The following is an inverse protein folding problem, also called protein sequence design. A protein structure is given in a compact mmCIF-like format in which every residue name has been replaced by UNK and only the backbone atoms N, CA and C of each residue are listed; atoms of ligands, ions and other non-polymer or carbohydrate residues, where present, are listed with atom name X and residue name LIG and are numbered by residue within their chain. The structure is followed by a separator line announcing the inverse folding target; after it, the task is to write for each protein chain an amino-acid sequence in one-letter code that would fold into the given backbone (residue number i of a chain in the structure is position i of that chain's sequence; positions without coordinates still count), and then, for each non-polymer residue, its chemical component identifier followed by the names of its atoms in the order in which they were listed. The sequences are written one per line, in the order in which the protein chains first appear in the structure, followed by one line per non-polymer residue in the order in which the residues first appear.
data_IF_686636570204
#
_entry.id   IF_686636570204
#
_cell.length_a   1.000
_cell.length_b   1.000
_cell.length_c   1.000
_cell.angle_alpha   90.00
_cell.angle_beta   90.00
_cell.angle_gamma   90.00
#
_symmetry.space_group_name_H-M   'P 1'
#
loop_
_entity.id
_entity.type
_entity.pdbx_description
1 polymer ?
#
# COMPACT_ATOMS: atom_id res chain seq x y z
N UNK A 1 -60.13 62.18 -46.30
CA UNK A 1 -61.11 62.07 -47.20
C UNK A 1 -61.67 62.88 -48.77
N UNK A 2 -60.67 62.49 -49.55
CA UNK A 2 -61.27 62.60 -51.18
C UNK A 2 -61.70 63.86 -52.11
N UNK A 3 -61.05 64.66 -53.38
CA UNK A 3 -61.30 65.45 -54.73
C UNK A 3 -61.72 66.43 -55.59
N UNK A 4 -61.30 67.39 -56.74
CA UNK A 4 -61.02 68.25 -58.32
C UNK A 4 -61.45 69.43 -58.46
N UNK A 5 -61.94 70.61 -59.69
CA UNK A 5 -61.08 71.04 -61.30
C UNK A 5 -61.75 72.90 -61.93
N UNK A 6 -61.63 73.38 -63.64
CA UNK A 6 -61.21 73.57 -64.72
C UNK A 6 -61.45 75.24 -65.53
N UNK A 7 -61.53 76.17 -66.97
CA UNK A 7 -60.99 76.66 -68.52
C UNK A 7 -61.34 78.06 -68.99
N UNK A 8 -61.50 78.64 -70.02
CA UNK A 8 -61.09 79.24 -71.88
C UNK A 8 -61.49 81.05 -72.40
N UNK A 9 -61.49 81.60 -73.40
CA UNK A 9 -60.78 82.15 -75.05
C UNK A 9 -60.84 83.36 -76.05
N UNK A 10 -61.02 84.54 -76.58
CA UNK A 10 -60.79 84.69 -78.42
C UNK A 10 -60.73 86.38 -79.05
N UNK A 11 -61.32 86.97 -80.62
CA UNK A 11 -60.69 87.89 -81.66
C UNK A 11 -60.95 89.06 -82.29
N UNK A 12 -60.97 90.05 -83.75
CA UNK A 12 -60.48 90.95 -85.28
C UNK A 12 -60.88 92.26 -85.81
N UNK A 13 -59.95 93.36 -87.32
CA UNK A 13 -60.68 93.96 -88.25
C UNK A 13 -60.75 95.48 -88.42
N UNK A 14 -60.49 96.55 -89.25
CA UNK A 14 -60.48 96.92 -91.12
C UNK A 14 -60.18 98.61 -91.92
N UNK A 15 -59.66 99.35 -92.66
CA UNK A 15 -60.25 101.14 -93.08
C UNK A 15 -60.19 101.21 -95.00
N UNK A 16 -60.42 102.73 -95.32
CA UNK A 16 -60.04 103.34 -96.73
C UNK A 16 -59.65 104.82 -97.35
N UNK A 17 -59.63 105.75 -98.49
CA UNK A 17 -59.71 107.37 -99.24
C UNK A 17 -59.03 108.19 -100.48
N UNK A 18 -59.50 109.48 -101.10
CA UNK A 18 -59.18 110.42 -102.50
C UNK A 18 -59.49 111.36 -103.14
N UNK A 19 -59.04 112.49 -104.68
CA UNK A 19 -59.51 113.57 -105.76
C UNK A 19 -59.13 115.19 -105.59
N UNK A 20 -58.78 115.78 -107.23
CA UNK A 20 -59.32 117.37 -107.75
C UNK A 20 -58.43 118.02 -108.57
N UNK A 21 -58.72 119.75 -109.73
CA UNK A 21 -58.15 120.39 -110.63
C UNK A 21 -58.62 122.20 -110.74
N UNK A 22 -59.71 122.65 -109.95
CA UNK A 22 -59.82 124.36 -110.16
C UNK A 22 -59.85 125.28 -108.55
N UNK A 23 -59.32 126.44 -108.27
CA UNK A 23 -58.42 127.07 -107.12
C UNK A 23 -59.57 127.75 -106.62
N UNK A 24 -60.10 128.10 -105.90
CA UNK A 24 -61.09 128.97 -105.04
C UNK A 24 -60.68 129.89 -103.87
N UNK A 25 -61.51 131.15 -104.07
CA UNK A 25 -60.74 131.88 -102.66
C UNK A 25 -61.59 131.81 -101.80
N UNK A 26 -61.24 132.10 -100.51
CA UNK A 26 -62.17 131.85 -99.03
C UNK A 26 -62.14 132.89 -98.75
N UNK A 27 -62.44 132.81 -97.19
CA UNK A 27 -62.24 133.03 -95.74
C UNK A 27 -61.99 132.41 -94.70
N UNK A 28 -60.94 133.17 -94.10
CA UNK A 28 -60.57 132.08 -92.52
C UNK A 28 -59.87 133.38 -91.95
N UNK A 29 -60.17 133.52 -90.67
CA UNK A 29 -59.91 133.86 -89.44
C UNK A 29 -60.36 133.41 -88.06
N UNK A 30 -59.85 133.51 -86.86
CA UNK A 30 -60.60 133.62 -85.91
C UNK A 30 -59.71 134.16 -84.57
N UNK A 31 -60.54 135.60 -84.50
CA UNK A 31 -59.79 135.98 -83.44
C UNK A 31 -60.37 136.06 -81.69
N UNK A 32 -60.26 136.58 -80.73
CA UNK A 32 -58.60 137.22 -80.21
C UNK A 32 -58.52 136.83 -79.01
N UNK A 33 -57.95 137.79 -78.17
CA UNK A 33 -56.48 138.54 -78.63
C UNK A 33 -55.64 138.73 -78.23
N UNK A 34 -54.53 139.95 -78.84
CA UNK A 34 -54.05 140.83 -77.44
C UNK A 34 -52.79 140.14 -77.35
N UNK A 35 -52.16 139.15 -77.60
CA UNK A 35 -50.93 138.71 -77.18
C UNK A 35 -49.67 138.12 -78.27
N UNK A 36 -48.77 138.98 -78.61
CA UNK A 36 -47.67 138.96 -79.41
C UNK A 36 -48.14 138.13 -80.84
N UNK A 37 -47.00 138.35 -81.78
CA UNK A 37 -47.02 137.96 -83.13
C UNK A 37 -47.26 136.20 -83.79
N UNK A 38 -48.34 135.77 -83.08
CA UNK A 38 -48.39 134.88 -83.46
C UNK A 38 -49.02 134.19 -84.48
N UNK A 39 -48.08 133.49 -85.12
CA UNK A 39 -48.59 132.32 -86.56
C UNK A 39 -49.60 131.49 -86.47
N UNK A 40 -50.25 131.15 -86.72
CA UNK A 40 -51.51 130.01 -87.19
C UNK A 40 -50.93 128.83 -86.45
N UNK A 41 -50.96 128.44 -85.18
CA UNK A 41 -50.24 127.30 -84.95
C UNK A 41 -50.67 126.05 -85.69
N UNK A 42 -49.78 125.34 -85.99
CA UNK A 42 -50.29 124.13 -87.01
C UNK A 42 -50.16 122.61 -86.38
N UNK A 43 -50.77 121.48 -87.01
CA UNK A 43 -50.61 120.71 -86.43
C UNK A 43 -49.65 120.02 -85.62
N UNK A 44 -48.41 120.37 -86.80
CA UNK A 44 -46.96 120.13 -86.07
C UNK A 44 -46.13 120.62 -84.98
N UNK A 45 -46.82 121.76 -84.50
CA UNK A 45 -46.36 122.69 -83.81
C UNK A 45 -46.46 122.24 -82.35
N UNK A 46 -47.74 121.96 -82.25
CA UNK A 46 -48.67 120.82 -81.52
C UNK A 46 -47.77 119.70 -81.00
N UNK A 47 -47.84 118.88 -82.20
CA UNK A 47 -46.92 117.11 -81.78
C UNK A 47 -45.35 117.90 -81.74
N UNK A 48 -44.79 118.69 -81.79
CA UNK A 48 -42.96 118.87 -81.53
C UNK A 48 -43.04 119.33 -80.33
N UNK A 49 -44.12 119.18 -79.34
CA UNK A 49 -44.07 119.40 -77.77
C UNK A 49 -42.83 119.91 -77.11
N UNK A 50 -42.05 120.84 -77.81
CA UNK A 50 -40.95 121.28 -77.72
C UNK A 50 -40.86 122.78 -77.12
N UNK A 51 -41.94 123.53 -76.53
CA UNK A 51 -41.27 124.45 -75.78
C UNK A 51 -40.80 124.51 -74.34
N UNK A 52 -39.97 125.29 -74.42
CA UNK A 52 -38.80 125.05 -73.16
C UNK A 52 -39.25 125.05 -71.87
N UNK A 53 -39.30 123.62 -71.77
CA UNK A 53 -39.63 122.80 -70.20
C UNK A 53 -38.65 123.04 -68.96
N UNK A 54 -39.07 124.13 -68.07
CA UNK A 54 -37.56 124.28 -66.94
C UNK A 54 -37.71 123.01 -66.13
N UNK A 55 -35.87 122.59 -66.00
CA UNK A 55 -35.68 121.76 -65.35
C UNK A 55 -36.36 121.35 -63.90
N UNK A 56 -36.36 119.79 -63.72
CA UNK A 56 -36.93 119.45 -62.27
C UNK A 56 -35.65 119.93 -60.95
N UNK A 57 -35.92 120.94 -59.64
CA UNK A 57 -34.91 121.05 -58.89
C UNK A 57 -34.30 120.42 -58.54
N UNK A 58 -32.87 119.69 -57.95
CA UNK A 58 -32.28 118.51 -57.37
C UNK A 58 -32.83 118.59 -56.16
N UNK A 59 -33.02 119.09 -55.39
CA UNK A 59 -34.10 118.85 -54.02
C UNK A 59 -34.96 118.08 -53.73
N UNK A 60 -35.92 118.42 -55.31
CA UNK A 60 -36.69 117.19 -55.43
C UNK A 60 -36.26 115.80 -55.94
N UNK A 61 -35.44 115.80 -57.05
CA UNK A 61 -34.96 114.42 -56.92
C UNK A 61 -34.33 113.99 -56.23
N UNK A 62 -33.67 114.22 -55.29
CA UNK A 62 -32.83 113.50 -54.05
C UNK A 62 -33.69 113.48 -53.42
N UNK A 63 -35.01 114.03 -53.04
CA UNK A 63 -36.12 113.48 -52.16
C UNK A 63 -37.16 112.07 -52.44
N UNK A 64 -37.08 111.79 -53.57
CA UNK A 64 -37.54 110.70 -54.60
C UNK A 64 -38.99 110.84 -54.82
N UNK A 65 -39.46 112.23 -54.57
CA UNK A 65 -40.65 112.79 -54.94
C UNK A 65 -41.17 112.92 -56.64
N UNK A 66 -40.40 112.04 -57.08
CA UNK A 66 -40.57 111.76 -58.81
C UNK A 66 -41.68 110.56 -58.57
N UNK A 67 -42.87 110.92 -59.88
CA UNK A 67 -43.53 109.88 -60.83
C UNK A 67 -42.26 108.57 -61.53
N UNK A 68 -42.69 107.46 -61.27
CA UNK A 68 -41.80 106.56 -62.20
C UNK A 68 -41.57 107.05 -63.55
N UNK A 69 -42.79 107.44 -64.27
CA UNK A 69 -42.03 107.73 -65.52
C UNK A 69 -41.38 109.01 -66.35
N UNK A 70 -40.06 109.88 -65.16
CA UNK A 70 -39.09 110.20 -64.98
C UNK A 70 -37.46 110.17 -64.72
N UNK A 71 -37.68 108.94 -63.98
CA UNK A 71 -36.06 108.22 -63.57
C UNK A 71 -35.69 108.02 -65.42
N UNK A 72 -34.29 108.12 -65.20
CA UNK A 72 -33.14 107.66 -66.45
C UNK A 72 -33.72 106.35 -66.59
N UNK A 73 -33.50 105.88 -67.91
CA UNK A 73 -33.58 104.44 -68.33
C UNK A 73 -32.29 103.47 -67.63
N UNK A 74 -32.81 102.43 -67.02
CA UNK A 74 -31.92 101.37 -65.97
C UNK A 74 -31.34 101.86 -65.08
N UNK A 75 -31.86 103.11 -63.93
CA UNK A 75 -31.68 103.43 -63.03
C UNK A 75 -32.34 102.16 -61.75
N UNK A 76 -31.85 102.18 -61.06
CA UNK A 76 -32.34 101.45 -59.74
C UNK A 76 -33.52 102.08 -59.05
N UNK A 77 -35.13 102.08 -59.02
CA UNK A 77 -35.51 102.92 -58.13
C UNK A 77 -35.65 102.70 -56.82
N UNK A 78 -34.93 103.22 -55.79
CA UNK A 78 -35.23 103.74 -54.60
C UNK A 78 -36.42 103.77 -53.76
N UNK A 79 -36.77 103.24 -52.83
CA UNK A 79 -37.66 103.94 -52.44
C UNK A 79 -37.58 105.39 -51.26
N UNK A 80 -38.22 106.33 -51.79
CA UNK A 80 -38.21 107.97 -51.09
C UNK A 80 -37.43 108.05 -49.86
N UNK A 81 -37.86 107.34 -49.07
CA UNK A 81 -37.29 107.66 -47.69
C UNK A 81 -35.77 106.99 -47.11
N UNK A 82 -35.55 105.86 -47.96
CA UNK A 82 -34.26 105.38 -48.55
C UNK A 82 -33.33 106.05 -49.49
N UNK A 83 -33.80 106.68 -49.98
CA UNK A 83 -32.77 107.64 -51.63
C UNK A 83 -31.59 108.33 -50.86
N UNK A 84 -31.41 108.55 -49.60
CA UNK A 84 -30.12 109.10 -48.71
C UNK A 84 -28.87 108.20 -48.41
N UNK A 85 -29.32 107.27 -48.20
CA UNK A 85 -28.69 105.96 -47.43
C UNK A 85 -27.38 105.31 -48.34
N UNK A 86 -26.49 105.38 -47.69
CA UNK A 86 -25.62 104.74 -48.40
C UNK A 86 -25.58 103.50 -48.70
N UNK A 87 -25.51 102.58 -49.42
CA UNK A 87 -25.33 100.95 -50.01
C UNK A 87 -24.76 100.42 -49.07
N UNK A 88 -24.95 99.38 -48.87
CA UNK A 88 -23.54 98.36 -47.23
C UNK A 88 -23.02 97.57 -47.86
N UNK A 89 -21.76 98.23 -47.68
CA UNK A 89 -20.30 97.35 -48.25
C UNK A 89 -20.40 96.01 -47.70
N UNK A 90 -19.95 95.41 -48.31
CA UNK A 90 -19.40 93.90 -48.05
C UNK A 90 -20.00 92.74 -48.83
N UNK A 91 -19.49 91.61 -48.52
CA UNK A 91 -20.37 90.54 -48.71
C UNK A 91 -21.63 90.08 -48.29
N UNK A 92 -22.94 89.97 -48.96
CA UNK A 92 -23.82 89.27 -48.50
C UNK A 92 -24.29 88.26 -48.15
N UNK A 93 -24.14 87.75 -47.02
CA UNK A 93 -24.38 86.19 -46.42
C UNK A 93 -23.67 86.27 -45.68
N UNK A 94 -24.17 84.66 -44.56
CA UNK A 94 -23.67 84.32 -43.33
C UNK A 94 -22.18 83.84 -43.51
N UNK A 95 -21.30 84.45 -42.81
CA UNK A 95 -19.98 83.70 -42.83
C UNK A 95 -19.91 83.19 -41.64
N UNK A 96 -19.37 82.00 -41.63
CA UNK A 96 -19.38 80.92 -40.45
C UNK A 96 -17.70 81.00 -39.83
N UNK A 97 -18.22 81.09 -38.45
CA UNK A 97 -17.03 81.87 -37.50
C UNK A 97 -15.32 80.67 -38.04
N UNK A 98 -14.95 81.37 -39.11
CA UNK A 98 -13.60 80.27 -39.57
C UNK A 98 -12.70 80.46 -38.35
N UNK A 99 -12.14 79.12 -37.58
CA UNK A 99 -10.88 79.24 -36.99
C UNK A 99 -11.03 79.50 -35.42
N UNK A 100 -12.34 79.30 -34.71
CA UNK A 100 -12.69 79.43 -33.42
C UNK A 100 -12.61 77.94 -32.74
N UNK A 101 -12.52 76.80 -32.93
CA UNK A 101 -12.09 75.57 -33.06
C UNK A 101 -11.28 75.03 -33.75
N UNK A 102 -10.01 74.42 -33.82
CA UNK A 102 -9.07 73.36 -34.45
C UNK A 102 -9.19 71.98 -34.32
N UNK A 103 -9.52 71.54 -35.01
CA UNK A 103 -9.10 69.67 -35.38
C UNK A 103 -8.66 69.56 -34.73
N UNK A 104 -7.19 69.95 -34.33
CA UNK A 104 -6.11 69.54 -33.51
C UNK A 104 -6.33 69.84 -32.08
N UNK A 105 -6.81 70.85 -31.69
CA UNK A 105 -7.31 71.05 -29.93
C UNK A 105 -8.44 70.58 -29.68
N UNK A 106 -9.09 69.78 -30.80
CA UNK A 106 -10.50 68.87 -30.11
C UNK A 106 -9.56 67.56 -29.74
N UNK A 107 -8.45 67.53 -30.80
CA UNK A 107 -7.69 65.98 -30.72
C UNK A 107 -6.93 65.96 -28.87
N UNK A 108 -6.58 67.48 -28.27
CA UNK A 108 -5.58 67.70 -27.13
C UNK A 108 -6.67 67.09 -25.92
N UNK A 109 -6.58 66.26 -25.49
CA UNK A 109 -7.08 65.83 -24.20
C UNK A 109 -6.66 66.06 -22.97
N UNK A 110 -5.25 66.12 -23.31
CA UNK A 110 -4.76 66.49 -21.62
C UNK A 110 -3.86 67.77 -22.49
N UNK A 111 -3.56 68.49 -21.08
CA UNK A 111 -2.90 69.84 -21.28
C UNK A 111 -1.22 69.31 -21.58
N UNK A 112 -0.36 70.05 -21.80
CA UNK A 112 0.54 70.17 -22.55
C UNK A 112 1.95 70.28 -21.57
N UNK A 113 1.68 70.59 -20.18
CA UNK A 113 2.62 71.01 -18.99
C UNK A 113 2.15 70.50 -18.00
N UNK A 114 3.67 69.80 -17.50
CA UNK A 114 3.61 68.71 -16.64
C UNK A 114 3.22 68.94 -15.16
N UNK A 115 3.36 70.66 -15.27
CA UNK A 115 2.70 71.15 -13.90
C UNK A 115 1.51 71.06 -14.18
N UNK A 116 0.36 71.07 -15.19
CA UNK A 116 -1.20 70.85 -15.22
C UNK A 116 -1.10 69.15 -15.62
N UNK A 117 -0.90 68.60 -15.89
CA UNK A 117 -0.81 66.80 -15.72
C UNK A 117 -1.06 66.90 -13.97
N UNK A 118 -0.15 66.88 -13.29
CA UNK A 118 -0.20 66.96 -11.69
C UNK A 118 -1.03 67.41 -11.38
N UNK A 119 -1.60 68.85 -11.61
CA UNK A 119 -2.85 69.35 -11.25
C UNK A 119 -4.36 68.94 -11.43
N UNK A 120 -4.19 68.25 -12.62
CA UNK A 120 -5.14 67.26 -12.94
C UNK A 120 -5.20 66.09 -12.50
N UNK A 121 -3.94 65.49 -12.17
CA UNK A 121 -3.85 64.27 -11.35
C UNK A 121 -4.03 64.47 -9.78
N UNK A 122 -3.29 65.56 -9.22
CA UNK A 122 -4.03 66.19 -7.89
C UNK A 122 -5.49 66.50 -7.76
N UNK A 123 -6.60 66.65 -9.00
CA UNK A 123 -7.89 67.16 -8.85
C UNK A 123 -8.36 65.50 -8.68
N UNK A 124 -8.27 64.62 -9.62
CA UNK A 124 -8.66 63.20 -9.84
C UNK A 124 -8.40 62.21 -8.38
N UNK A 125 -7.46 62.21 -7.71
CA UNK A 125 -6.61 61.77 -6.84
C UNK A 125 -7.67 61.66 -5.57
N UNK A 126 -9.10 62.49 -5.86
CA UNK A 126 -10.56 62.10 -5.13
C UNK A 126 -10.97 61.27 -5.35
N UNK A 127 -11.10 60.44 -7.01
CA UNK A 127 -11.69 59.81 -7.74
C UNK A 127 -11.46 57.93 -7.05
N UNK A 128 -12.48 57.08 -6.40
CA UNK A 128 -12.21 55.84 -6.26
C UNK A 128 -11.49 54.85 -7.23
N UNK A 129 -11.89 54.76 -8.31
CA UNK A 129 -11.11 54.23 -9.15
C UNK A 129 -9.38 54.09 -9.32
N UNK A 130 -9.36 55.56 -9.45
CA UNK A 130 -7.67 56.03 -9.11
C UNK A 130 -7.10 55.74 -7.72
N UNK A 131 -7.51 55.60 -6.57
CA UNK A 131 -7.47 55.09 -5.22
C UNK A 131 -7.43 53.34 -5.42
N UNK A 132 -8.63 52.53 -6.10
CA UNK A 132 -8.15 50.94 -6.79
C UNK A 132 -7.09 50.28 -7.46
N UNK A 133 -7.20 51.60 -8.69
CA UNK A 133 -6.56 51.20 -9.63
C UNK A 133 -5.36 51.91 -9.87
N UNK A 134 -4.58 52.22 -8.90
CA UNK A 134 -2.84 52.99 -9.52
C UNK A 134 -1.96 52.11 -10.26
N UNK A 135 -1.89 52.43 -11.10
CA UNK A 135 -1.07 51.67 -12.66
C UNK A 135 0.45 51.68 -12.01
N UNK A 136 0.74 50.27 -12.06
CA UNK A 136 2.21 49.51 -11.63
C UNK A 136 2.39 49.60 -9.81
N UNK A 137 1.09 49.62 -9.09
CA UNK A 137 1.06 49.88 -7.98
C UNK A 137 -0.13 48.73 -7.28
N UNK A 138 -0.19 48.06 -6.24
CA UNK A 138 -1.03 47.87 -5.64
C UNK A 138 -2.06 49.13 -4.42
N UNK A 139 -3.15 49.03 -4.54
CA UNK A 139 -3.72 49.69 -4.20
C UNK A 139 -3.79 49.83 -2.61
N UNK A 140 -3.43 50.61 -2.02
CA UNK A 140 -3.15 51.26 -0.69
C UNK A 140 -4.64 50.91 0.17
N UNK A 141 -4.74 49.93 1.32
CA UNK A 141 -5.73 49.75 2.11
C UNK A 141 -6.11 50.75 3.36
N UNK A 142 -4.95 51.49 3.53
CA UNK A 142 -4.92 52.61 4.59
C UNK A 142 -4.32 52.05 6.01
N UNK A 143 -3.73 50.68 6.13
CA UNK A 143 -3.22 50.36 7.32
C UNK A 143 -1.86 50.96 7.47
N UNK A 144 -1.93 51.25 8.97
CA UNK A 144 -1.17 51.98 9.28
C UNK A 144 -0.31 50.63 10.10
N UNK A 145 0.96 50.59 9.29
CA UNK A 145 2.49 49.31 9.56
C UNK A 145 2.73 49.71 10.79
N UNK A 146 3.55 48.75 11.60
CA UNK A 146 4.50 49.36 12.65
C UNK A 146 5.91 50.00 11.82
N UNK A 147 6.53 50.72 12.74
CA UNK A 147 7.65 51.41 12.20
C UNK A 147 8.88 50.33 11.39
N UNK A 148 9.39 50.03 10.81
CA UNK A 148 10.33 49.40 10.35
C UNK A 148 10.03 47.79 10.04
N UNK A 149 8.52 47.60 9.90
CA UNK A 149 7.85 46.43 9.48
C UNK A 149 7.84 46.49 7.49
N UNK A 150 8.63 45.68 7.08
CA UNK A 150 9.28 45.82 5.45
C UNK A 150 10.65 46.58 4.78
N UNK A 151 10.98 46.76 6.04
CA UNK A 151 12.37 47.76 5.82
C UNK A 151 13.45 47.15 6.50
N UNK A 152 13.55 47.21 8.04
CA UNK A 152 14.54 46.43 9.08
C UNK A 152 13.96 45.12 9.26
N UNK A 153 12.16 45.09 9.41
CA UNK A 153 12.11 43.30 9.99
C UNK A 153 11.50 42.97 8.50
N UNK A 154 11.59 41.73 8.46
CA UNK A 154 10.93 41.07 7.12
C UNK A 154 9.54 40.50 7.84
N UNK A 155 8.45 40.50 7.01
CA UNK A 155 7.01 40.31 7.61
C UNK A 155 6.77 38.84 7.78
N UNK A 156 6.18 38.53 9.04
CA UNK A 156 6.06 36.69 9.46
C UNK A 156 6.56 37.40 10.72
N UNK A 157 6.91 35.37 11.34
CA UNK A 157 7.63 35.25 12.37
C UNK A 157 8.44 34.55 12.65
N UNK A 158 10.04 35.67 12.72
CA UNK A 158 11.37 34.90 12.21
C UNK A 158 12.16 34.02 13.34
N UNK A 159 11.48 32.71 12.89
CA UNK A 159 12.44 31.50 13.28
C UNK A 159 13.49 31.26 14.27
N UNK A 160 14.37 32.23 13.28
CA UNK A 160 15.85 32.41 13.49
C UNK A 160 16.24 31.04 13.38
N UNK A 161 16.14 30.00 11.93
CA UNK A 161 16.49 29.05 12.15
C UNK A 161 18.02 28.39 12.07
N UNK A 162 18.75 29.58 11.22
CA UNK A 162 20.17 29.33 11.18
C UNK A 162 20.92 29.82 12.43
N UNK A 163 20.26 30.37 13.75
CA UNK A 163 20.85 30.26 14.21
C UNK A 163 20.34 29.16 15.73
N UNK A 164 19.41 28.61 15.50
CA UNK A 164 18.82 27.40 16.32
C UNK A 164 19.98 25.88 15.78
N UNK A 165 20.00 26.34 14.24
CA UNK A 165 21.22 25.41 13.84
C UNK A 165 21.92 25.24 14.29
N UNK A 166 23.41 26.53 14.23
CA UNK A 166 24.35 27.07 15.02
C UNK A 166 24.60 26.68 16.55
N UNK A 167 23.69 27.02 17.11
CA UNK A 167 23.24 26.43 19.05
C UNK A 167 23.44 25.23 19.07
N UNK A 168 22.47 24.24 17.75
CA UNK A 168 22.67 22.91 17.74
C UNK A 168 22.58 22.55 19.48
N UNK A 169 20.81 23.02 19.66
CA UNK A 169 20.40 22.88 20.87
C UNK A 169 19.81 20.83 21.30
N UNK A 170 19.76 20.63 19.68
CA UNK A 170 19.14 18.88 19.68
C UNK A 170 20.84 18.33 20.32
N UNK A 171 21.50 18.46 19.88
CA UNK A 171 22.94 17.94 20.34
C UNK A 171 22.84 18.12 21.97
N UNK A 172 22.58 19.08 22.47
CA UNK A 172 23.06 19.76 23.99
C UNK A 172 21.43 18.81 24.72
N UNK A 173 20.26 18.44 23.59
CA UNK A 173 19.35 17.66 24.61
C UNK A 173 19.59 16.76 24.44
N UNK A 174 20.22 15.85 23.52
CA UNK A 174 20.75 14.49 23.39
C UNK A 174 21.55 13.99 24.29
N UNK A 175 23.11 14.92 24.16
CA UNK A 175 23.88 14.51 24.83
C UNK A 175 24.14 15.97 26.17
N UNK A 176 23.47 15.63 27.27
CA UNK A 176 23.17 16.75 28.31
C UNK A 176 25.06 16.50 29.10
N UNK A 177 25.39 17.75 29.05
CA UNK A 177 26.84 17.58 30.14
C UNK A 177 26.00 17.45 31.23
N UNK A 178 26.60 16.23 31.91
CA UNK A 178 25.98 15.69 33.11
C UNK A 178 26.56 16.78 34.06
N UNK A 179 25.83 17.63 35.27
CA UNK A 179 26.35 17.97 36.35
C UNK A 179 27.07 16.99 37.27
N UNK A 180 27.79 17.78 37.79
CA UNK A 180 28.21 16.85 39.11
C UNK A 180 27.79 16.51 39.96
N UNK A 181 27.58 15.19 39.88
CA UNK A 181 25.94 14.48 40.87
C UNK A 181 26.85 14.78 42.55
N UNK A 182 25.67 15.06 43.25
CA UNK A 182 25.64 15.56 44.72
C UNK A 182 25.76 14.34 45.54
N UNK A 183 26.90 13.80 46.19
CA UNK A 183 26.87 12.55 47.03
C UNK A 183 25.97 12.58 48.10
N UNK A 184 25.41 13.90 48.47
CA UNK A 184 24.46 14.10 49.47
C UNK A 184 22.87 13.22 48.77
N UNK A 185 22.91 13.47 47.98
CA UNK A 185 21.86 13.19 46.63
C UNK A 185 21.59 11.79 46.45
N UNK A 186 23.46 11.51 45.99
CA UNK A 186 23.39 9.80 45.75
C UNK A 186 22.70 8.82 47.00
N UNK A 187 23.48 9.09 48.45
CA UNK A 187 23.09 8.54 49.27
C UNK A 187 21.72 8.44 50.02
N UNK A 188 20.72 9.32 49.36
CA UNK A 188 19.48 9.43 50.00
C UNK A 188 18.72 8.37 48.83
N UNK A 189 19.21 8.25 47.51
CA UNK A 189 18.97 7.59 46.35
C UNK A 189 19.18 6.42 46.48
N UNK A 190 20.19 5.98 47.13
CA UNK A 190 20.32 4.48 47.53
C UNK A 190 19.75 3.98 48.75
N UNK A 191 19.50 5.11 49.84
CA UNK A 191 18.91 4.62 50.55
C UNK A 191 17.08 4.36 50.80
N UNK A 192 16.74 5.30 49.89
CA UNK A 192 15.42 5.59 49.58
C UNK A 192 14.72 4.07 48.69
N UNK A 193 15.27 4.01 47.29
CA UNK A 193 15.24 3.72 46.26
C UNK A 193 16.17 2.40 45.87
N UNK A 194 17.05 2.11 46.90
CA UNK A 194 18.58 0.75 46.66
C UNK A 194 19.30 1.11 45.62
N UNK A 195 19.14 2.37 44.79
CA UNK A 195 19.86 3.00 43.82
C UNK A 195 21.61 2.81 44.04
N UNK A 196 22.28 1.94 43.82
CA UNK A 196 23.39 1.85 44.24
C UNK A 196 24.44 1.41 43.12
N UNK A 197 25.31 2.08 43.13
CA UNK A 197 26.35 2.13 41.96
C UNK A 197 26.80 0.80 41.95
N UNK A 198 27.46 0.79 40.40
CA UNK A 198 27.54 -1.03 40.11
C UNK A 198 29.02 -1.34 40.84
N UNK A 199 28.97 -2.51 42.06
CA UNK A 199 30.37 -3.00 42.76
C UNK A 199 30.39 -1.88 43.87
N UNK A 200 29.37 -1.49 44.07
CA UNK A 200 29.14 -0.52 45.72
C UNK A 200 28.66 -1.86 46.86
N UNK A 201 29.25 -1.74 47.40
CA UNK A 201 28.26 -2.67 48.67
C UNK A 201 27.73 -1.90 49.86
N UNK A 202 26.26 -2.63 49.66
CA UNK A 202 25.44 -1.83 50.54
C UNK A 202 25.84 -1.22 51.90
N UNK A 203 26.30 -0.44 52.06
CA UNK A 203 25.97 -0.09 53.98
C UNK A 203 24.78 0.30 54.38
N UNK A 204 25.59 -0.20 55.77
CA UNK A 204 24.19 -0.48 56.44
C UNK A 204 23.97 0.59 57.76
N UNK A 205 24.92 1.68 58.27
CA UNK A 205 24.90 2.69 59.04
C UNK A 205 25.28 1.91 60.33
N UNK A 206 26.04 0.58 60.39
CA UNK A 206 26.71 -0.08 61.69
C UNK A 206 27.95 0.61 62.45
N UNK A 207 27.49 0.94 63.46
CA UNK A 207 28.28 1.52 65.05
C UNK A 207 29.51 0.55 65.04
N UNK A 208 30.39 0.67 64.33
CA UNK A 208 31.93 -0.40 64.27
C UNK A 208 32.96 -0.18 65.33
N UNK A 209 32.86 1.03 65.69
CA UNK A 209 33.38 1.46 66.81
C UNK A 209 32.71 1.62 68.39
N UNK A 210 31.48 0.74 68.34
CA UNK A 210 30.94 0.85 69.37
C UNK A 210 31.24 -0.52 69.90
N UNK A 211 31.68 -2.11 68.66
CA UNK A 211 32.40 -3.08 68.94
C UNK A 211 34.24 -3.25 68.93
N UNK A 212 34.58 -1.78 68.45
CA UNK A 212 36.08 -1.96 68.91
C UNK A 212 36.85 -2.73 67.60
N UNK A 213 36.19 -2.90 66.32
CA UNK A 213 36.62 -3.49 65.00
C UNK A 213 37.01 -2.49 64.00
N UNK A 214 37.30 -2.68 63.39
CA UNK A 214 37.38 -1.96 61.98
C UNK A 214 37.55 -3.13 60.86
N UNK A 215 36.16 -2.96 59.99
CA UNK A 215 35.75 -3.68 58.76
C UNK A 215 36.65 -3.91 57.97
N UNK A 216 37.77 -2.83 57.87
CA UNK A 216 39.14 -2.79 56.60
C UNK A 216 39.87 -4.01 56.68
N UNK A 217 40.45 -4.42 58.08
CA UNK A 217 41.70 -4.94 59.01
C UNK A 217 40.87 -6.51 59.24
N UNK A 218 39.68 -6.33 60.09
CA UNK A 218 39.13 -6.91 61.16
C UNK A 218 38.81 -8.30 60.35
N UNK A 219 39.58 -9.76 60.61
CA UNK A 219 39.09 -11.13 60.18
C UNK A 219 38.28 -11.44 60.76
N UNK A 220 36.89 -11.16 60.56
CA UNK A 220 35.71 -11.68 61.01
C UNK A 220 35.69 -12.98 60.50
N UNK A 221 34.36 -13.70 61.69
CA UNK A 221 34.43 -15.13 61.98
C UNK A 221 35.25 -15.47 63.21
N UNK A 222 34.92 -16.68 63.65
CA UNK A 222 36.18 -17.17 64.98
C UNK A 222 37.26 -17.06 64.27
N UNK A 223 38.43 -16.20 65.05
CA UNK A 223 39.55 -16.25 64.13
C UNK A 223 40.33 -17.66 65.04
N UNK A 224 41.40 -18.20 63.42
CA UNK A 224 41.72 -19.46 63.47
C UNK A 224 42.61 -19.59 65.30
N UNK A 225 43.53 -18.72 65.69
CA UNK A 225 43.66 -18.97 67.11
C UNK A 225 42.19 -18.85 68.48
N UNK A 226 41.24 -18.55 67.87
CA UNK A 226 40.25 -18.83 69.30
C UNK A 226 39.20 -19.91 68.56
N UNK A 227 39.08 -20.07 67.56
CA UNK A 227 38.25 -20.90 67.19
C UNK A 227 39.07 -22.62 67.34
N UNK A 228 40.45 -22.62 67.44
CA UNK A 228 40.98 -23.32 67.94
C UNK A 228 41.46 -23.86 69.18
N UNK A 229 41.42 -22.13 70.28
CA UNK A 229 41.32 -22.09 71.77
C UNK A 229 40.31 -22.21 72.50
N UNK A 230 38.87 -22.21 71.95
CA UNK A 230 38.02 -22.49 72.44
C UNK A 230 37.46 -24.68 72.40
N UNK A 231 37.92 -25.08 71.21
CA UNK A 231 38.25 -26.14 70.46
C UNK A 231 39.44 -26.64 71.52
N UNK A 232 40.50 -26.44 72.08
CA UNK A 232 41.46 -26.62 72.40
C UNK A 232 41.66 -26.36 74.05
N UNK A 233 40.72 -25.50 74.68
CA UNK A 233 40.51 -25.62 76.33
C UNK A 233 39.56 -26.56 76.25
N UNK A 234 38.88 -27.44 75.33
CA UNK A 234 37.45 -28.72 75.22
C UNK A 234 38.67 -29.25 74.54
N UNK A 235 40.00 -29.67 74.80
CA UNK A 235 40.23 -30.83 74.27
C UNK A 235 40.92 -31.01 73.43
N UNK A 236 41.97 -30.36 72.19
CA UNK A 236 42.36 -31.14 71.47
C UNK A 236 43.86 -31.06 71.21
N UNK A 237 44.79 -31.90 71.19
CA UNK A 237 46.09 -32.22 71.33
C UNK A 237 46.64 -32.22 70.00
N UNK A 238 47.50 -31.85 69.70
CA UNK A 238 47.86 -31.35 68.00
C UNK A 238 47.72 -32.91 67.58
N UNK A 239 47.81 -32.36 65.89
CA UNK A 239 47.30 -33.82 65.29
C UNK A 239 48.46 -34.83 65.18
N UNK A 240 49.89 -34.34 65.53
CA UNK A 240 50.98 -34.85 66.00
C UNK A 240 50.82 -35.79 67.03
N UNK A 241 50.53 -35.14 68.62
CA UNK A 241 49.78 -35.92 69.39
C UNK A 241 48.72 -37.10 69.05
N UNK A 242 47.72 -37.02 68.67
CA UNK A 242 47.04 -37.69 67.74
C UNK A 242 47.47 -39.04 67.32
N UNK A 243 47.99 -38.42 66.44
CA UNK A 243 48.81 -39.61 65.42
C UNK A 243 50.09 -40.54 66.09
N UNK A 244 50.41 -39.73 67.18
CA UNK A 244 51.34 -40.80 67.98
C UNK A 244 51.13 -40.28 69.64
N UNK A 245 49.90 -40.91 70.11
CA UNK A 245 49.23 -40.92 71.29
C UNK A 245 50.31 -41.67 72.50
N UNK A 246 51.64 -42.49 71.95
CA UNK A 246 52.49 -43.32 72.74
C UNK A 246 53.61 -42.34 73.17
N UNK A 247 53.80 -41.00 72.86
CA UNK A 247 54.12 -40.09 72.80
C UNK A 247 53.86 -38.77 73.66
N UNK A 248 53.05 -38.88 74.02
CA UNK A 248 51.39 -37.81 74.80
C UNK A 248 51.37 -38.10 76.46
N UNK A 249 52.50 -37.35 77.07
CA UNK A 249 52.68 -38.04 78.55
C UNK A 249 51.15 -37.95 79.29
N UNK A 250 50.20 -37.04 78.49
CA UNK A 250 48.71 -37.03 79.01
C UNK A 250 48.12 -37.93 78.88
N UNK A 251 47.92 -39.22 77.83
CA UNK A 251 47.50 -40.21 77.53
C UNK A 251 48.15 -41.21 78.60
N UNK A 252 47.07 -41.97 79.17
CA UNK A 252 47.12 -42.58 80.24
C UNK A 252 47.88 -44.49 79.48
N UNK A 253 48.96 -44.56 79.18
CA UNK A 253 49.31 -46.27 78.52
C UNK A 253 48.63 -47.04 79.67
N UNK A 254 48.66 -47.91 78.63
CA UNK A 254 47.49 -49.42 79.40
C UNK A 254 48.66 -49.37 80.58
N UNK A 255 48.17 -50.15 81.50
CA UNK A 255 48.77 -50.08 82.80
C UNK A 255 49.61 -51.27 82.93
N UNK A 256 51.13 -51.23 83.48
CA UNK A 256 51.34 -52.77 83.12
C UNK A 256 51.32 -53.94 84.12
N UNK A 257 50.14 -53.56 85.26
CA UNK A 257 49.58 -54.46 86.03
C UNK A 257 48.14 -54.30 85.80
N UNK A 258 47.00 -55.27 85.27
CA UNK A 258 46.01 -55.61 85.18
C UNK A 258 45.37 -56.65 85.73
N UNK A 259 44.04 -56.12 86.35
CA UNK A 259 43.37 -57.60 86.91
C UNK A 259 42.99 -59.15 85.76
N UNK A 260 43.57 -59.85 86.58
CA UNK A 260 44.00 -61.29 86.04
C UNK A 260 42.06 -61.70 84.95
N UNK A 261 41.20 -61.57 85.42
CA UNK A 261 40.03 -61.79 84.54
C UNK A 261 39.97 -60.73 83.55
N UNK A 262 40.59 -60.03 83.21
CA UNK A 262 40.75 -58.83 82.52
C UNK A 262 41.54 -59.36 81.24
N UNK A 263 42.74 -59.88 81.85
CA UNK A 263 43.80 -60.59 80.74
C UNK A 263 43.16 -62.20 79.84
N UNK A 264 42.35 -62.55 81.15
CA UNK A 264 41.95 -64.17 80.59
C UNK A 264 40.49 -63.62 79.50
N UNK A 265 39.83 -62.80 79.92
CA UNK A 265 39.24 -62.20 78.67
C UNK A 265 39.69 -61.47 77.96
N UNK A 266 40.93 -61.39 77.65
CA UNK A 266 41.82 -60.81 76.47
C UNK A 266 42.11 -61.41 75.73
N UNK A 267 42.59 -62.87 76.38
CA UNK A 267 42.90 -64.36 75.65
C UNK A 267 41.97 -64.88 74.60
N UNK A 268 40.98 -64.14 74.58
CA UNK A 268 39.84 -64.92 73.88
C UNK A 268 39.73 -64.15 72.42
N UNK A 269 40.67 -63.48 72.42
CA UNK A 269 40.54 -62.09 71.30
C UNK A 269 41.44 -62.45 70.10
N UNK A 270 40.74 -61.93 68.97
CA UNK A 270 42.03 -62.67 67.76
C UNK A 270 43.18 -62.44 67.98
N UNK A 271 44.51 -63.00 67.84
CA UNK A 271 45.75 -62.82 67.29
C UNK A 271 46.79 -63.00 66.71
N UNK A 272 47.13 -61.62 65.76
CA UNK A 272 48.01 -62.50 64.45
C UNK A 272 48.81 -63.16 64.60
N UNK A 273 48.89 -64.26 63.32
CA UNK A 273 50.03 -65.44 63.56
C UNK A 273 49.28 -66.63 64.36
N UNK A 274 47.95 -66.44 65.34
CA UNK A 274 47.65 -67.34 65.97
C UNK A 274 46.60 -67.45 65.47
N UNK A 275 46.13 -69.33 65.75
CA UNK A 275 44.45 -69.41 65.91
C UNK A 275 43.38 -68.82 67.50
N UNK A 276 42.15 -68.28 66.79
CA UNK A 276 41.96 -67.45 67.87
C UNK A 276 41.04 -68.69 68.61
N UNK A 277 41.70 -68.34 70.40
CA UNK A 277 41.28 -69.39 71.12
C UNK A 277 39.84 -69.38 71.79
N UNK A 278 39.46 -70.54 71.55
CA UNK A 278 37.68 -70.33 71.90
C UNK A 278 37.43 -71.18 73.55
N UNK A 279 38.35 -70.88 74.26
CA UNK A 279 37.79 -71.11 75.56
C UNK A 279 37.75 -72.30 75.84
N UNK A 280 38.90 -73.57 75.10
CA UNK A 280 38.87 -74.86 75.21
C UNK A 280 40.08 -74.83 76.36
N UNK A 281 39.69 -75.06 77.56
CA UNK A 281 40.50 -75.29 78.56
C UNK A 281 41.32 -77.10 78.22
N UNK A 282 42.75 -76.99 78.74
CA UNK A 282 43.36 -78.19 78.62
C UNK A 282 42.71 -79.51 78.98
N UNK A 283 43.28 -80.51 77.63
CA UNK A 283 42.58 -81.73 77.58
C UNK A 283 43.54 -82.82 77.82
N UNK A 284 44.71 -82.54 77.73
CA UNK A 284 45.89 -83.08 78.08
C UNK A 284 45.97 -84.58 77.11
N UNK A 285 46.28 -83.78 75.49
CA UNK A 285 45.50 -84.98 74.61
C UNK A 285 46.83 -84.27 73.22
N UNK A 286 47.95 -84.42 73.36
CA UNK A 286 48.96 -83.83 72.67
C UNK A 286 49.11 -84.71 71.52
N UNK A 287 48.95 -86.18 71.75
CA UNK A 287 49.80 -86.41 70.55
C UNK A 287 47.88 -87.34 69.74
N UNK A 288 46.83 -86.97 69.95
CA UNK A 288 45.94 -87.44 69.16
C UNK A 288 45.83 -86.64 67.85
N UNK A 289 45.01 -87.50 66.97
CA UNK A 289 44.66 -86.88 65.81
C UNK A 289 43.10 -86.23 65.59
N UNK A 290 43.00 -84.79 65.50
CA UNK A 290 41.57 -84.71 65.59
C UNK A 290 40.53 -85.05 64.65
N UNK A 291 39.87 -85.53 64.61
CA UNK A 291 38.68 -85.50 63.32
C UNK A 291 37.84 -86.76 63.92
N UNK A 292 36.35 -87.47 63.11
CA UNK A 292 36.37 -88.61 63.02
C UNK A 292 36.93 -89.39 61.83
N UNK A 293 37.30 -90.69 61.90
CA UNK A 293 37.74 -91.47 60.83
C UNK A 293 36.62 -91.34 59.62
N UNK A 294 37.41 -92.01 58.65
CA UNK A 294 36.30 -91.75 57.09
C UNK A 294 35.64 -92.93 57.14
N UNK A 295 36.13 -94.11 57.64
CA UNK A 295 35.49 -95.31 57.61
C UNK A 295 35.33 -95.61 59.06
N UNK A 296 33.77 -95.75 59.40
CA UNK A 296 33.73 -95.96 61.33
C UNK A 296 33.39 -97.94 60.99
N UNK A 297 33.39 -98.64 60.29
CA UNK A 297 33.30 -99.65 59.84
C UNK A 297 33.63 -100.08 57.94
N UNK A 298 33.77 -101.31 57.93
CA UNK A 298 34.11 -101.74 56.43
C UNK A 298 32.96 -101.64 55.42
N UNK A 299 33.12 -100.97 54.74
CA UNK A 299 32.13 -100.34 53.39
C UNK A 299 31.90 -101.39 51.97
N UNK A 300 31.21 -101.65 51.20
CA UNK A 300 32.08 -102.54 50.02
C UNK A 300 32.68 -101.55 48.71
N UNK A 301 33.40 -102.09 47.79
CA UNK A 301 33.91 -101.20 46.94
C UNK A 301 33.42 -100.59 46.10
N UNK A 302 33.94 -99.64 45.33
CA UNK A 302 33.49 -99.02 44.13
C UNK A 302 32.96 -99.76 42.78
N UNK A 303 34.36 -100.58 42.78
CA UNK A 303 33.82 -101.82 41.89
C UNK A 303 33.20 -102.80 41.70
N UNK A 304 32.42 -103.26 42.73
CA UNK A 304 31.75 -103.91 43.31
C UNK A 304 30.12 -103.36 43.09
N UNK A 305 30.03 -101.41 43.32
CA UNK A 305 28.86 -100.76 43.32
C UNK A 305 29.01 -100.74 41.61
N UNK A 306 30.09 -100.09 41.07
CA UNK A 306 29.48 -100.25 39.25
C UNK A 306 29.24 -101.66 38.70
N UNK A 307 29.31 -102.14 39.11
CA UNK A 307 29.27 -104.08 38.75
C UNK A 307 27.93 -104.76 39.17
N UNK A 308 27.34 -103.62 39.35
CA UNK A 308 25.74 -103.68 40.63
C UNK A 308 25.11 -104.88 39.62
N UNK A 309 24.30 -106.21 40.35
CA UNK A 309 23.97 -107.53 39.27
C UNK A 309 22.14 -107.18 39.07
N UNK A 310 22.43 -106.12 38.34
CA UNK A 310 20.62 -105.40 37.63
C UNK A 310 20.30 -106.88 36.44
N UNK A 311 19.08 -107.44 37.08
CA UNK A 311 18.50 -107.63 35.95
C UNK A 311 18.34 -107.77 34.75
N UNK A 312 18.17 -108.38 33.30
CA UNK A 312 18.33 -108.39 31.80
C UNK A 312 17.84 -107.13 31.74
N UNK A 313 16.19 -107.02 31.87
CA UNK A 313 15.17 -106.48 31.58
C UNK A 313 15.55 -104.86 31.83
N UNK A 314 16.34 -104.73 33.10
CA UNK A 314 17.19 -103.30 33.28
C UNK A 314 18.96 -102.78 32.36
N UNK A 315 19.14 -104.07 31.38
CA UNK A 315 20.61 -103.89 30.52
C UNK A 315 20.15 -103.70 29.43
N UNK A 316 18.23 -103.40 28.88
CA UNK A 316 18.22 -103.12 27.70
C UNK A 316 18.02 -101.89 27.48
N UNK A 317 18.40 -100.65 26.42
CA UNK A 317 18.01 -99.33 26.19
C UNK A 317 16.71 -98.86 26.39
N UNK A 318 16.44 -97.75 26.89
CA UNK A 318 14.93 -96.75 27.17
C UNK A 318 14.27 -96.60 25.72
N UNK A 319 13.67 -96.90 25.51
CA UNK A 319 12.19 -96.90 24.58
C UNK A 319 11.82 -95.49 23.86
N UNK A 320 12.73 -94.21 23.99
CA UNK A 320 12.20 -92.71 24.35
C UNK A 320 13.44 -92.47 23.43
N UNK A 321 14.78 -93.16 23.16
CA UNK A 321 16.02 -92.81 22.32
C UNK A 321 15.11 -92.52 21.13
N UNK A 322 15.75 -91.22 21.08
CA UNK A 322 15.45 -90.56 19.75
C UNK A 322 13.84 -90.06 19.09
N UNK A 323 12.66 -90.27 19.63
CA UNK A 323 11.41 -89.88 19.82
C UNK A 323 10.90 -89.84 21.11
N UNK A 324 10.02 -88.41 21.08
CA UNK A 324 9.34 -88.01 21.47
C UNK A 324 8.23 -88.88 21.69
N UNK A 325 8.21 -89.61 22.88
CA UNK A 325 6.98 -90.08 23.14
C UNK A 325 5.70 -89.03 23.62
N UNK A 326 6.14 -88.17 24.08
CA UNK A 326 4.78 -86.98 25.17
C UNK A 326 3.89 -86.66 23.61
N UNK A 327 2.73 -86.45 24.07
CA UNK A 327 1.29 -86.26 23.22
C UNK A 327 1.48 -84.55 23.12
N UNK A 328 1.18 -84.17 21.51
CA UNK A 328 1.56 -83.05 21.53
C UNK A 328 2.83 -82.45 20.63
N UNK A 329 3.98 -83.28 21.23
CA UNK A 329 5.22 -83.01 20.66
C UNK A 329 5.43 -84.54 19.96
N UNK A 330 4.99 -85.41 19.94
CA UNK A 330 5.19 -86.51 19.14
C UNK A 330 5.59 -86.33 17.37
N UNK A 331 6.58 -86.52 16.91
CA UNK A 331 6.74 -86.29 15.08
C UNK A 331 5.90 -87.67 14.70
N UNK A 332 4.59 -87.15 14.40
CA UNK A 332 3.60 -87.38 13.47
C UNK A 332 3.89 -87.54 11.96
N UNK A 333 3.85 -88.78 10.78
CA UNK A 333 4.08 -88.39 9.77
C UNK A 333 3.14 -87.29 8.85
N UNK A 334 2.66 -86.43 9.67
CA UNK A 334 2.19 -85.40 8.35
C UNK A 334 3.03 -84.90 7.45
N UNK A 335 2.59 -84.79 6.39
CA UNK A 335 3.33 -84.23 5.16
C UNK A 335 3.60 -82.81 5.51
N UNK A 336 4.52 -82.28 4.38
CA UNK A 336 5.16 -80.50 4.92
C UNK A 336 4.54 -79.82 4.18
N UNK A 337 3.64 -78.80 4.89
CA UNK A 337 2.97 -77.97 4.68
C UNK A 337 3.96 -76.88 6.12
N UNK A 338 4.54 -75.83 5.59
CA UNK A 338 4.94 -74.48 6.05
C UNK A 338 4.52 -73.92 7.05
N UNK A 339 4.46 -74.07 8.17
CA UNK A 339 4.07 -73.35 9.72
C UNK A 339 4.18 -71.84 9.65
N UNK A 340 4.10 -71.10 8.76
CA UNK A 340 4.48 -69.96 8.55
C UNK A 340 3.80 -68.93 7.92
N UNK A 341 2.89 -68.01 8.40
CA UNK A 341 2.11 -67.30 7.56
C UNK A 341 2.76 -66.18 6.34
N UNK A 342 2.72 -66.71 5.31
CA UNK A 342 3.05 -65.97 4.32
C UNK A 342 2.45 -65.13 3.91
N UNK A 343 3.21 -63.81 3.03
CA UNK A 343 2.79 -62.59 3.20
C UNK A 343 1.83 -62.26 2.49
N UNK A 344 1.48 -63.58 1.41
CA UNK A 344 0.37 -63.49 0.55
C UNK A 344 -0.82 -64.64 0.98
N UNK A 345 -2.08 -63.94 1.29
CA UNK A 345 -2.95 -64.62 2.16
C UNK A 345 -3.93 -65.66 1.30
N UNK A 346 -3.70 -66.49 0.41
CA UNK A 346 -4.15 -67.18 -0.30
C UNK A 346 -5.56 -68.23 0.00
N UNK A 347 -6.40 -67.92 0.21
CA UNK A 347 -7.69 -68.20 1.01
C UNK A 347 -8.55 -68.35 1.77
N UNK A 348 -7.72 -66.54 1.62
CA UNK A 348 -9.02 -65.49 2.56
C UNK A 348 -10.39 -65.49 1.95
N UNK A 349 -11.55 -65.25 2.87
CA UNK A 349 -12.72 -65.08 2.15
C UNK A 349 -13.04 -63.78 2.02
N UNK A 350 -13.21 -63.64 0.52
CA UNK A 350 -13.77 -61.95 -0.45
C UNK A 350 -14.26 -61.12 0.25
N UNK A 351 -14.22 -61.13 1.53
CA UNK A 351 -14.91 -59.41 2.71
C UNK A 351 -14.47 -58.46 2.36
N UNK A 352 -14.35 -57.82 1.41
CA UNK A 352 -13.34 -56.24 1.04
C UNK A 352 -14.11 -55.06 2.29
N UNK A 353 -13.43 -55.06 3.50
CA UNK A 353 -13.67 -54.18 4.30
C UNK A 353 -13.37 -52.83 3.45
N UNK A 354 -13.47 -52.17 4.15
CA UNK A 354 -12.80 -50.71 3.45
C UNK A 354 -12.05 -50.03 3.99
N UNK A 355 -11.07 -50.59 4.64
CA UNK A 355 -9.76 -50.61 5.20
C UNK A 355 -8.53 -51.93 5.32
N UNK A 356 -8.83 -52.78 4.34
CA UNK A 356 -8.18 -53.94 4.24
C UNK A 356 -6.68 -53.63 3.72
N UNK A 357 -5.94 -53.85 4.94
CA UNK A 357 -4.66 -53.74 4.58
C UNK A 357 -4.21 -54.92 3.65
N UNK A 358 -4.56 -55.68 3.73
CA UNK A 358 -4.40 -57.39 2.95
C UNK A 358 -4.59 -57.39 1.39
N UNK A 359 -3.50 -57.07 0.86
CA UNK A 359 -4.15 -57.35 -0.81
C UNK A 359 -4.01 -58.25 -1.46
N UNK A 360 -5.49 -58.95 -1.16
CA UNK A 360 -5.83 -60.03 -2.27
C UNK A 360 -6.44 -59.97 -3.63
N UNK A 361 -6.48 -58.51 -4.42
CA UNK A 361 -6.06 -58.31 -5.74
C UNK A 361 -5.24 -58.29 -6.43
N UNK A 362 -5.36 -59.18 -7.52
CA UNK A 362 -4.06 -59.42 -8.39
C UNK A 362 -4.31 -58.50 -9.44
N UNK A 363 -4.34 -57.09 -9.47
CA UNK A 363 -4.77 -56.28 -10.70
C UNK A 363 -3.15 -55.95 -10.78
N UNK A 364 -2.64 -55.75 -11.93
CA UNK A 364 -1.23 -55.20 -11.97
C UNK A 364 -1.29 -53.90 -11.94
N UNK A 365 -0.21 -53.01 -11.23
CA UNK A 365 0.06 -51.57 -11.45
C UNK A 365 -0.46 -51.40 -12.55
N UNK A 366 0.47 -51.67 -14.04
CA UNK A 366 0.54 -51.40 -15.22
C UNK A 366 -1.33 -51.16 -15.78
N UNK A 367 -2.15 -52.22 -15.15
CA UNK A 367 -3.64 -52.24 -15.61
C UNK A 367 -4.72 -50.89 -14.65
N UNK A 368 -3.33 -50.37 -13.76
CA UNK A 368 -4.19 -49.08 -13.26
C UNK A 368 -4.09 -48.04 -13.64
N UNK A 369 -2.67 -47.82 -14.47
CA UNK A 369 -2.28 -46.64 -14.99
C UNK A 369 -2.87 -46.74 -16.61
N UNK A 370 -2.94 -47.62 -17.16
CA UNK A 370 -3.41 -48.12 -18.34
C UNK A 370 -4.89 -48.66 -18.64
N UNK A 371 -6.12 -48.13 -17.63
CA UNK A 371 -7.06 -49.10 -18.17
C UNK A 371 -7.37 -49.88 -19.26
N UNK A 372 -8.21 -50.84 -19.12
CA UNK A 372 -9.28 -50.83 -20.85
C UNK A 372 -10.44 -50.36 -20.75
N UNK A 373 -11.14 -50.31 -21.90
CA UNK A 373 -12.32 -49.58 -21.89
C UNK A 373 -13.63 -50.50 -21.43
N UNK A 374 -13.31 -51.51 -21.01
CA UNK A 374 -14.55 -52.23 -20.18
C UNK A 374 -14.59 -51.69 -18.18
N UNK A 375 -13.49 -51.23 -18.42
CA UNK A 375 -13.36 -50.61 -16.81
C UNK A 375 -14.39 -49.52 -16.69
N UNK A 376 -14.30 -48.44 -17.66
CA UNK A 376 -15.14 -47.43 -17.94
C UNK A 376 -16.26 -47.88 -17.37
N UNK A 377 -16.96 -48.43 -18.38
CA UNK A 377 -17.90 -49.62 -18.39
C UNK A 377 -18.45 -50.29 -16.97
N UNK A 378 -17.61 -50.15 -16.12
CA UNK A 378 -17.32 -51.08 -14.62
C UNK A 378 -16.89 -51.85 -14.54
N UNK A 379 -16.63 -52.85 -15.44
CA UNK A 379 -16.37 -54.29 -16.10
C UNK A 379 -14.62 -54.76 -15.54
N UNK A 380 -14.45 -55.68 -13.92
CA UNK A 380 -13.32 -55.50 -13.64
C UNK A 380 -12.39 -56.72 -14.15
N UNK A 381 -11.33 -56.19 -14.18
CA UNK A 381 -9.92 -57.17 -14.85
C UNK A 381 -10.19 -58.92 -14.02
N UNK A 382 -10.60 -58.86 -13.12
CA UNK A 382 -11.20 -60.40 -12.43
C UNK A 382 -11.79 -61.07 -13.42
N UNK A 383 -12.75 -59.99 -13.29
CA UNK A 383 -14.34 -60.41 -14.24
C UNK A 383 -14.27 -61.03 -15.88
N UNK A 384 -12.65 -60.56 -16.44
CA UNK A 384 -12.57 -61.32 -17.55
C UNK A 384 -11.79 -62.15 -17.34
N UNK A 385 -11.03 -62.05 -16.66
CA UNK A 385 -9.62 -63.49 -16.13
C UNK A 385 -10.63 -64.58 -15.09
N UNK A 386 -12.21 -64.36 -14.53
CA UNK A 386 -12.67 -65.32 -14.19
C UNK A 386 -13.01 -66.84 -14.78
N UNK A 387 -12.49 -67.83 -14.45
CA UNK A 387 -13.29 -69.39 -15.49
C UNK A 387 -14.49 -69.44 -15.25
N UNK A 388 -14.94 -69.39 -17.07
CA UNK A 388 -16.43 -69.26 -17.16
C UNK A 388 -16.55 -70.72 -17.53
N UNK A 389 -17.78 -71.16 -18.16
CA UNK A 389 -18.40 -72.58 -18.22
C UNK A 389 -18.30 -72.36 -20.16
N UNK A 390 -18.22 -73.09 -20.86
CA UNK A 390 -18.94 -73.29 -22.77
C UNK A 390 -20.26 -72.59 -22.75
N UNK A 391 -21.21 -72.82 -21.78
CA UNK A 391 -22.68 -72.24 -22.34
C UNK A 391 -22.49 -70.87 -22.09
N UNK A 392 -21.87 -70.28 -21.37
CA UNK A 392 -22.12 -68.79 -20.35
C UNK A 392 -20.83 -68.06 -21.18
N UNK A 393 -19.93 -68.53 -21.75
CA UNK A 393 -19.45 -68.24 -23.11
C UNK A 393 -20.02 -68.18 -24.30
N UNK A 394 -20.89 -69.01 -24.47
CA UNK A 394 -21.67 -68.53 -25.84
C UNK A 394 -23.03 -67.89 -25.62
N UNK A 395 -23.76 -68.00 -24.39
CA UNK A 395 -24.70 -66.70 -23.97
C UNK A 395 -23.53 -64.85 -24.33
N UNK A 396 -22.62 -65.31 -24.00
CA UNK A 396 -22.27 -64.13 -23.96
C UNK A 396 -21.82 -63.58 -25.03
N UNK A 397 -21.74 -64.06 -25.88
CA UNK A 397 -21.19 -64.41 -27.43
C UNK A 397 -22.17 -63.89 -28.21
N UNK A 398 -23.31 -64.49 -28.27
CA UNK A 398 -24.24 -64.27 -28.86
C UNK A 398 -25.14 -62.65 -28.24
N UNK A 399 -25.18 -62.65 -26.93
CA UNK A 399 -25.70 -61.26 -26.54
C UNK A 399 -24.95 -60.24 -27.41
N UNK A 400 -23.69 -60.41 -27.57
CA UNK A 400 -22.61 -59.44 -27.76
C UNK A 400 -22.33 -59.38 -29.53
N UNK A 401 -23.52 -59.85 -30.06
CA UNK A 401 -23.97 -60.25 -31.45
C UNK A 401 -22.43 -60.63 -32.19
N UNK A 402 -21.60 -61.71 -31.70
CA UNK A 402 -20.82 -62.08 -32.40
C UNK A 402 -20.98 -63.87 -32.92
N UNK A 403 -21.85 -63.19 -34.32
CA UNK A 403 -22.33 -64.33 -35.25
C UNK A 403 -21.14 -65.22 -35.07
N UNK A 404 -20.81 -66.21 -35.18
CA UNK A 404 -19.80 -67.39 -34.87
C UNK A 404 -20.74 -69.07 -35.48
N UNK A 405 -20.12 -69.92 -36.50
CA UNK A 405 -20.73 -71.00 -36.28
C UNK A 405 -20.17 -71.47 -35.16
N UNK A 406 -21.08 -73.09 -34.72
CA UNK A 406 -20.96 -74.05 -33.70
C UNK A 406 -19.58 -74.69 -33.44
N UNK A 407 -19.05 -74.92 -34.69
CA UNK A 407 -18.16 -75.25 -35.43
C UNK A 407 -16.43 -74.89 -34.69
N UNK A 408 -16.93 -73.03 -35.18
CA UNK A 408 -15.81 -71.96 -34.63
C UNK A 408 -15.70 -71.71 -33.72
N UNK A 409 -16.59 -72.06 -33.13
CA UNK A 409 -16.89 -71.33 -31.49
C UNK A 409 -16.43 -72.29 -30.55
N UNK A 410 -16.70 -73.54 -31.14
CA UNK A 410 -15.50 -75.01 -30.29
C UNK A 410 -14.06 -75.22 -30.30
N UNK A 411 -13.91 -74.89 -31.55
CA UNK A 411 -11.96 -74.25 -31.95
C UNK A 411 -11.92 -73.51 -31.39
N UNK A 412 -12.36 -72.21 -31.03
CA UNK A 412 -12.14 -71.10 -30.25
C UNK A 412 -11.79 -71.38 -28.71
N UNK A 413 -13.31 -72.15 -28.23
CA UNK A 413 -13.07 -72.85 -26.77
C UNK A 413 -11.97 -73.51 -26.46
N UNK A 414 -12.07 -74.45 -27.18
CA UNK A 414 -11.05 -75.39 -26.67
C UNK A 414 -9.64 -74.91 -27.16
N UNK A 415 -9.19 -74.03 -27.82
CA UNK A 415 -7.64 -73.34 -27.93
C UNK A 415 -7.49 -72.28 -26.56
N UNK A 416 -8.89 -71.74 -26.43
CA UNK A 416 -8.95 -70.89 -24.89
C UNK A 416 -8.66 -71.61 -23.93
N UNK A 417 -9.41 -72.65 -23.69
CA UNK A 417 -9.53 -73.79 -22.50
C UNK A 417 -7.95 -74.83 -22.67
N UNK A 418 -7.49 -74.95 -23.47
CA UNK A 418 -6.08 -75.59 -23.75
C UNK A 418 -5.08 -74.43 -23.13
N UNK A 419 -5.19 -73.26 -23.54
CA UNK A 419 -4.10 -71.86 -23.11
C UNK A 419 -4.29 -71.98 -21.36
N UNK A 420 -5.19 -72.37 -20.95
CA UNK A 420 -5.54 -72.14 -19.36
C UNK A 420 -5.17 -73.56 -18.40
N UNK A 421 -4.85 -74.35 -19.15
CA UNK A 421 -4.82 -76.02 -18.37
C UNK A 421 -5.49 -77.18 -18.45
N UNK A 422 -6.79 -77.49 -19.57
CA UNK A 422 -7.48 -77.73 -20.08
C UNK A 422 -8.78 -78.03 -19.41
N UNK A 423 -9.27 -77.34 -18.24
CA UNK A 423 -9.57 -77.18 -17.15
C UNK A 423 -11.71 -77.26 -17.42
N UNK A 424 -11.83 -77.39 -19.17
CA UNK A 424 -12.86 -77.59 -19.47
C UNK A 424 -13.90 -75.70 -19.14
N UNK A 425 -13.04 -74.82 -18.88
CA UNK A 425 -13.37 -73.88 -18.42
C UNK A 425 -12.30 -72.89 -19.14
N UNK A 426 -13.12 -71.86 -19.50
CA UNK A 426 -11.52 -70.53 -19.62
C UNK A 426 -11.76 -69.03 -19.38
N UNK A 427 -11.22 -68.61 -19.27
CA UNK A 427 -11.67 -67.02 -19.10
C UNK A 427 -11.76 -66.12 -20.58
N UNK A 428 -13.03 -64.56 -20.38
CA UNK A 428 -13.54 -64.30 -21.22
C UNK A 428 -12.62 -63.65 -22.39
N UNK A 429 -11.15 -63.40 -21.28
CA UNK A 429 -9.88 -62.71 -22.37
C UNK A 429 -9.78 -63.85 -22.97
N UNK A 430 -9.00 -64.77 -22.37
CA UNK A 430 -8.37 -65.91 -23.55
C UNK A 430 -8.93 -65.89 -24.28
N UNK A 431 -10.58 -66.53 -24.67
CA UNK A 431 -11.71 -66.64 -25.18
C UNK A 431 -11.69 -65.43 -26.74
N UNK A 432 -11.37 -64.55 -25.94
CA UNK A 432 -10.99 -63.42 -26.98
C UNK A 432 -9.77 -63.08 -27.52
N UNK A 433 -8.98 -63.21 -27.19
CA UNK A 433 -7.50 -63.39 -27.76
C UNK A 433 -7.69 -64.36 -28.66
N UNK A 434 -7.94 -66.05 -28.28
CA UNK A 434 -7.85 -66.92 -28.94
C UNK A 434 -8.82 -66.58 -30.37
N UNK A 435 -10.14 -65.77 -30.33
CA UNK A 435 -10.77 -65.92 -31.37
C UNK A 435 -10.12 -64.81 -32.29
N UNK A 436 -9.53 -63.40 -32.09
CA UNK A 436 -8.19 -62.38 -32.29
C UNK A 436 -7.21 -63.91 -33.16
N UNK A 437 -6.95 -64.55 -32.99
CA UNK A 437 -5.44 -64.97 -33.37
C UNK A 437 -6.02 -65.93 -34.57
N UNK A 438 -7.40 -66.84 -34.07
CA UNK A 438 -8.13 -67.44 -35.23
C UNK A 438 -8.22 -66.53 -36.08
N UNK A 439 -9.11 -65.32 -36.71
CA UNK A 439 -9.08 -64.50 -37.36
C UNK A 439 -7.71 -64.09 -38.46
N UNK A 440 -6.62 -63.92 -37.55
CA UNK A 440 -5.45 -63.41 -37.90
C UNK A 440 -4.71 -64.59 -38.74
N UNK A 441 -5.50 -66.17 -38.42
CA UNK A 441 -4.64 -67.25 -39.12
C UNK A 441 -5.81 -67.38 -40.24
N UNK A 442 -7.07 -66.93 -40.79
CA UNK A 442 -7.85 -66.95 -41.38
C UNK A 442 -7.88 -66.33 -42.61
N UNK A 443 -6.99 -64.43 -42.25
CA UNK A 443 -7.49 -63.71 -43.53
C UNK A 443 -5.59 -63.69 -44.01
#
# INVERSE_FOLDING_TARGET
MVLDSTKLAQPQFLSSSALATIPAAGAADGGGGAAAAAGRGTARDALTWGGARPPTPEGLLRRGHQHYARQPPGAITRRPGAGLDAPRDGPFGCRSAVGLESAADCLRALPESDAARWRLERAEDVYVSKKREPLGAVPPRGYHLPPGLGTATAFGIDLHVREQELKNSTKQTIFPAAPPEDPAAARLYARTHGSVAPGEQRRREYNWAAAGIDPATHRFGLSGAEASRRRSAQQQASMKQILQPQLDEGIQQPPAVVPALFLDHHLTGDALGRHRLLGGGDRRCDAAAFGAPSAREAEPCVGDLIRSAYPPEQQAPDADLGKSLHEGHRAAPGGVLEAGGGGCQWGGGAAAGAAGAASCSRTEVRQLLAPPASAELGVGATELTAPRRRGEIAALAAEAGLALGEEEFDEVFAHAAAAEGGGGSCSLAAFLEARQELLRRRL
#
